data_IF_924136543539
#
_entry.id   IF_924136543539
#
_cell.length_a   1.000
_cell.length_b   1.000
_cell.length_c   1.000
_cell.angle_alpha   90.00
_cell.angle_beta   90.00
_cell.angle_gamma   90.00
#
_symmetry.space_group_name_H-M   'P 1'
#
loop_
_entity.id
_entity.type
_entity.pdbx_description
1 polymer ?
#
# COMPACT_ATOMS: atom_id res chain seq x y z
N UNK A 1 2.16 -22.32 8.92
CA UNK A 1 1.56 -20.33 8.99
C UNK A 1 1.89 -20.07 7.27
N UNK A 2 0.70 -19.70 6.37
CA UNK A 2 1.03 -19.52 5.06
C UNK A 2 2.06 -18.27 4.56
N UNK A 3 2.91 -18.70 3.58
CA UNK A 3 3.95 -17.97 3.41
C UNK A 3 3.62 -16.83 2.34
N UNK A 4 4.44 -15.82 2.15
CA UNK A 4 4.47 -14.67 1.23
C UNK A 4 5.05 -14.97 -0.05
N UNK A 5 4.87 -15.03 -0.93
CA UNK A 5 6.10 -15.85 -2.31
C UNK A 5 7.16 -14.37 -2.19
N UNK A 6 7.94 -14.49 -2.60
CA UNK A 6 9.44 -13.40 -2.84
C UNK A 6 8.96 -12.04 -2.63
N UNK A 7 8.32 -12.40 -4.13
CA UNK A 7 7.44 -11.02 -4.61
C UNK A 7 5.55 -10.72 -4.23
N UNK A 8 5.67 -10.26 -3.69
CA UNK A 8 3.59 -9.68 -3.62
C UNK A 8 3.30 -8.39 -3.97
N UNK A 9 2.16 -8.23 -4.17
CA UNK A 9 1.23 -6.87 -4.59
C UNK A 9 0.31 -6.57 -3.91
N UNK A 10 -0.41 -5.61 -3.57
CA UNK A 10 -1.53 -5.57 -2.66
C UNK A 10 -2.09 -4.66 -3.96
N UNK A 11 -3.21 -4.94 -4.44
CA UNK A 11 -4.24 -4.50 -5.57
C UNK A 11 -5.37 -4.80 -4.77
N UNK A 12 -6.17 -3.03 -4.92
CA UNK A 12 -7.03 -2.67 -4.34
C UNK A 12 -8.14 -2.72 -5.37
N UNK A 13 -9.24 -2.96 -5.58
CA UNK A 13 -10.14 -2.40 -5.85
C UNK A 13 -11.35 -1.99 -5.06
N UNK A 14 -11.81 -0.60 -5.32
CA UNK A 14 -12.47 -0.42 -4.63
C UNK A 14 -13.99 -0.77 -4.74
N UNK A 15 -14.77 -0.88 -5.66
CA UNK A 15 -16.35 -1.33 -6.16
C UNK A 15 -16.22 -3.33 -6.55
N UNK A 16 -15.01 -3.60 -6.84
CA UNK A 16 -15.21 -4.89 -6.57
C UNK A 16 -15.09 -5.20 -8.04
N UNK A 17 -14.90 -4.91 -9.01
CA UNK A 17 -15.29 -5.57 -10.57
C UNK A 17 -13.53 -5.46 -11.29
N UNK A 18 -12.92 -5.39 -10.74
CA UNK A 18 -11.30 -5.31 -11.63
C UNK A 18 -10.29 -6.52 -11.26
N UNK A 19 -11.26 -7.37 -9.90
CA UNK A 19 -10.19 -8.64 -9.41
C UNK A 19 -9.63 -9.53 -10.40
N UNK A 20 -10.49 -9.79 -11.47
CA UNK A 20 -9.97 -10.37 -12.76
C UNK A 20 -9.15 -9.97 -13.48
N UNK A 21 -9.52 -8.27 -14.17
CA UNK A 21 -8.42 -7.81 -14.77
C UNK A 21 -6.97 -8.02 -13.65
N UNK A 22 -7.35 -7.72 -12.82
CA UNK A 22 -5.83 -7.68 -11.65
C UNK A 22 -5.60 -8.56 -11.94
N UNK A 23 -5.78 -9.98 -11.50
CA UNK A 23 -5.05 -11.41 -11.99
C UNK A 23 -4.57 -11.64 -13.19
N UNK A 24 -5.67 -11.15 -14.23
CA UNK A 24 -4.89 -11.15 -15.63
C UNK A 24 -3.27 -10.82 -16.07
N UNK A 25 -3.46 -9.55 -15.07
CA UNK A 25 -1.97 -8.78 -15.31
C UNK A 25 -0.98 -9.65 -14.60
N UNK A 26 -1.38 -10.39 -13.57
CA UNK A 26 -0.56 -11.40 -12.74
C UNK A 26 0.27 -12.75 -13.50
N UNK A 27 -1.05 -12.81 -13.95
CA UNK A 27 -0.77 -14.50 -14.86
C UNK A 27 -0.11 -14.16 -15.94
N UNK A 28 0.10 -12.84 -17.26
CA UNK A 28 1.05 -12.48 -17.65
C UNK A 28 2.49 -11.58 -17.26
N UNK A 29 2.51 -11.55 -16.15
CA UNK A 29 3.60 -11.52 -15.40
C UNK A 29 4.59 -12.58 -15.06
N UNK A 30 3.92 -13.87 -14.52
CA UNK A 30 4.34 -15.04 -14.82
C UNK A 30 4.60 -15.76 -15.92
N UNK A 31 3.87 -15.41 -17.11
CA UNK A 31 4.55 -15.92 -18.32
C UNK A 31 5.73 -14.89 -18.59
N UNK A 32 6.15 -13.74 -18.09
CA UNK A 32 7.08 -13.57 -18.17
C UNK A 32 8.13 -14.02 -17.59
N UNK A 33 8.54 -14.95 -16.53
CA UNK A 33 9.13 -14.80 -15.53
C UNK A 33 9.07 -13.98 -14.14
N UNK A 34 8.07 -13.35 -14.10
CA UNK A 34 8.02 -12.35 -12.73
C UNK A 34 6.78 -13.42 -11.78
N UNK A 35 7.29 -13.36 -11.17
CA UNK A 35 6.39 -14.73 -10.08
C UNK A 35 5.67 -13.68 -9.22
N UNK A 36 4.75 -13.48 -8.87
CA UNK A 36 3.85 -12.46 -7.59
C UNK A 36 2.97 -12.88 -7.13
N UNK A 37 2.62 -12.69 -5.84
CA UNK A 37 1.68 -13.36 -4.91
C UNK A 37 0.83 -12.05 -5.00
N UNK A 38 -0.60 -12.13 -5.70
CA UNK A 38 -1.66 -11.25 -5.47
C UNK A 38 -2.85 -11.23 -4.14
N UNK A 39 -2.36 -9.67 -3.94
CA UNK A 39 -3.17 -9.55 -2.05
C UNK A 39 -4.20 -8.64 -2.29
N UNK A 40 -5.36 -8.82 -2.76
CA UNK A 40 -6.82 -8.11 -2.55
C UNK A 40 -6.66 -7.33 -1.22
N UNK A 41 -6.21 -5.71 -1.35
CA UNK A 41 -6.52 -5.01 0.32
C UNK A 41 -7.89 -4.15 -0.15
N UNK A 42 -8.13 -3.89 0.94
CA UNK A 42 -9.21 -2.67 1.18
C UNK A 42 -9.68 -2.52 2.61
N UNK A 43 -9.17 -1.44 2.80
CA UNK A 43 -10.14 -0.45 4.32
C UNK A 43 -10.92 -0.23 4.84
N UNK A 44 -11.14 -0.09 5.85
CA UNK A 44 -12.07 -0.20 6.80
C UNK A 44 -13.12 0.98 6.45
N UNK A 45 -12.52 2.04 6.12
CA UNK A 45 -13.17 3.73 5.53
C UNK A 45 -13.60 3.20 3.68
N UNK A 46 -12.62 2.38 3.25
CA UNK A 46 -13.43 2.33 1.87
C UNK A 46 -14.43 1.60 2.06
N UNK A 47 -14.56 0.30 2.78
CA UNK A 47 -16.16 -0.69 2.74
C UNK A 47 -16.95 0.39 3.64
N UNK A 48 -17.14 1.40 4.68
CA UNK A 48 -17.89 1.98 4.89
C UNK A 48 -18.63 2.90 3.65
N UNK A 49 -17.21 4.07 3.20
CA UNK A 49 -18.00 4.85 1.73
C UNK A 49 -18.20 4.53 0.62
N UNK A 50 -18.22 2.49 0.00
CA UNK A 50 -18.99 2.28 -0.63
C UNK A 50 -20.04 1.43 -0.33
N UNK A 51 -20.26 1.02 1.10
CA UNK A 51 -21.07 0.23 1.97
C UNK A 51 -21.18 -1.05 1.37
N UNK A 52 -19.72 -1.57 1.35
CA UNK A 52 -19.43 -3.43 1.46
C UNK A 52 -19.16 -3.68 3.02
N UNK A 53 -18.90 -4.77 2.47
CA UNK A 53 -18.38 -5.77 3.58
C UNK A 53 -17.01 -6.60 3.38
N UNK A 54 -16.27 -6.69 4.14
CA UNK A 54 -15.10 -7.51 3.53
C UNK A 54 -14.96 -8.66 2.90
N UNK A 55 -16.20 -9.47 3.47
CA UNK A 55 -16.51 -10.99 2.27
C UNK A 55 -16.61 -10.70 1.45
N UNK A 56 -17.30 -9.57 0.56
CA UNK A 56 -17.41 -8.91 -0.81
C UNK A 56 -15.61 -8.95 -1.19
N UNK A 57 -14.75 -8.85 -0.91
CA UNK A 57 -13.80 -8.36 -1.31
C UNK A 57 -12.72 -9.87 -1.48
N UNK A 58 -13.31 -10.67 -0.50
CA UNK A 58 -13.04 -12.33 -0.69
C UNK A 58 -13.81 -13.03 -1.74
N UNK A 59 -15.08 -13.09 -1.74
CA UNK A 59 -15.72 -13.62 -2.72
C UNK A 59 -15.72 -12.90 -4.03
N UNK A 60 -15.09 -11.92 -4.08
CA UNK A 60 -14.13 -11.15 -6.11
C UNK A 60 -13.14 -11.57 -6.09
N UNK A 61 -12.04 -12.20 -5.42
CA UNK A 61 -11.06 -12.68 -5.37
C UNK A 61 -11.25 -13.90 -5.68
N UNK A 62 -11.99 -14.96 -5.09
CA UNK A 62 -12.21 -16.06 -5.40
C UNK A 62 -13.05 -16.54 -6.50
N UNK A 63 -13.73 -15.48 -6.80
CA UNK A 63 -14.61 -15.77 -8.02
C UNK A 63 -12.97 -15.70 -9.12
N UNK A 64 -12.11 -14.43 -9.25
CA UNK A 64 -11.70 -14.20 -10.41
C UNK A 64 -10.79 -15.64 -10.18
N UNK A 65 -9.90 -15.88 -9.01
CA UNK A 65 -9.00 -17.17 -9.04
C UNK A 65 -9.83 -18.69 -9.66
N UNK A 66 -10.91 -18.80 -9.46
CA UNK A 66 -11.69 -19.65 -10.17
C UNK A 66 -12.07 -19.22 -11.92
N UNK A 67 -12.25 -18.31 -12.13
CA UNK A 67 -12.58 -17.95 -13.17
C UNK A 67 -11.32 -18.33 -14.10
N UNK A 68 -10.00 -17.95 -13.46
CA UNK A 68 -8.83 -17.96 -14.48
C UNK A 68 -8.05 -19.04 -14.47
N UNK A 69 -8.29 -20.09 -13.44
CA UNK A 69 -8.07 -20.93 -12.90
C UNK A 69 -6.68 -20.95 -12.71
N UNK A 70 -6.22 -20.15 -11.13
CA UNK A 70 -5.13 -19.51 -11.05
C UNK A 70 -4.93 -20.77 -9.97
N UNK A 71 -3.44 -21.11 -9.84
CA UNK A 71 -3.29 -22.36 -8.75
C UNK A 71 -2.62 -22.19 -7.64
N UNK A 72 -1.95 -20.96 -7.57
CA UNK A 72 -0.81 -20.58 -6.82
C UNK A 72 -1.64 -19.78 -5.56
N UNK A 73 -0.76 -19.23 -4.57
CA UNK A 73 -1.38 -18.55 -3.21
C UNK A 73 -1.88 -17.64 -3.66
N UNK A 74 -2.57 -16.66 -3.23
CA UNK A 74 -3.40 -15.47 -3.06
C UNK A 74 -3.82 -15.58 -1.69
N UNK A 75 -3.70 -13.79 -1.28
CA UNK A 75 -4.58 -13.45 0.15
C UNK A 75 -5.51 -12.35 0.35
N UNK A 76 -6.27 -12.25 0.66
CA UNK A 76 -7.00 -11.12 0.73
C UNK A 76 -6.88 -10.52 2.21
N UNK A 77 -6.13 -8.70 2.09
CA UNK A 77 -5.92 -7.99 2.97
C UNK A 77 -6.85 -7.09 3.98
N UNK A 78 -6.92 -7.73 5.27
CA UNK A 78 -7.62 -6.39 6.12
C UNK A 78 -6.26 -5.31 6.24
N UNK A 79 -7.01 -4.36 5.44
CA UNK A 79 -6.25 -3.37 5.28
C UNK A 79 -5.81 -2.27 6.21
N UNK A 80 -5.12 -2.24 7.39
CA UNK A 80 -5.00 -0.84 8.08
C UNK A 80 -5.87 -0.93 9.35
N UNK A 81 -5.60 -2.27 10.12
CA UNK A 81 -6.73 -3.05 10.94
C UNK A 81 -5.89 -2.60 12.08
N UNK A 82 -6.82 -2.06 13.31
CA UNK A 82 -6.47 -2.01 14.63
C UNK A 82 -7.46 -2.77 15.22
N UNK A 83 -7.71 -2.58 17.19
CA UNK A 83 -8.57 -3.67 17.59
C UNK A 83 -9.98 -3.43 17.71
N UNK A 84 -10.41 -2.18 17.46
CA UNK A 84 -11.94 -2.02 17.10
C UNK A 84 -12.50 -2.47 15.69
N UNK A 85 -11.78 -2.54 15.05
CA UNK A 85 -12.05 -3.38 13.20
C UNK A 85 -11.41 -4.59 13.12
N UNK A 86 -10.53 -5.36 13.80
CA UNK A 86 -9.94 -7.08 13.01
C UNK A 86 -11.63 -7.74 13.45
N UNK A 87 -12.51 -7.82 14.09
CA UNK A 87 -13.69 -8.83 13.78
C UNK A 87 -14.29 -8.47 12.89
N UNK A 88 -14.45 -7.61 11.94
CA UNK A 88 -14.68 -7.04 10.99
C UNK A 88 -14.24 -8.34 9.41
N UNK A 89 -12.95 -8.25 9.87
CA UNK A 89 -12.23 -8.52 8.72
C UNK A 89 -11.75 -10.18 8.76
N UNK A 90 -11.99 -10.76 10.34
CA UNK A 90 -11.57 -11.79 10.61
C UNK A 90 -11.85 -13.07 9.66
N UNK A 91 -12.92 -13.25 9.39
CA UNK A 91 -13.47 -14.58 8.79
C UNK A 91 -12.99 -14.22 7.22
N UNK A 92 -13.19 -13.08 7.03
CA UNK A 92 -12.81 -12.83 5.47
C UNK A 92 -11.34 -12.55 4.58
N UNK A 93 -10.09 -12.40 5.36
CA UNK A 93 -8.68 -12.23 5.70
C UNK A 93 -8.04 -13.38 5.88
N UNK A 94 -6.97 -13.41 5.35
CA UNK A 94 -5.33 -14.26 5.72
C UNK A 94 -4.32 -13.49 5.58
N UNK A 95 -4.42 -12.44 5.33
CA UNK A 95 -3.69 -10.86 5.51
C UNK A 95 -4.13 -10.08 6.45
N UNK A 96 -3.28 -9.71 7.43
CA UNK A 96 -3.46 -8.04 7.86
C UNK A 96 -2.29 -7.60 8.41
N UNK A 97 -2.79 -6.56 7.72
CA UNK A 97 -2.26 -5.41 7.94
C UNK A 97 -2.00 -4.50 9.67
N UNK A 98 -1.33 -4.53 10.27
CA UNK A 98 -1.83 -4.26 11.66
C UNK A 98 -1.22 -2.78 11.59
N UNK A 99 -1.66 -1.63 12.09
CA UNK A 99 -1.47 -0.19 12.38
C UNK A 99 -1.15 0.06 13.43
N UNK A 100 0.08 0.46 13.82
CA UNK A 100 0.09 0.84 14.85
C UNK A 100 1.01 2.51 15.10
N UNK A 101 0.13 3.49 13.74
CA UNK A 101 1.12 4.51 13.92
C UNK A 101 0.90 5.85 14.99
N UNK A 102 -1.14 5.46 15.35
CA UNK A 102 -1.07 6.20 16.58
C UNK A 102 -0.95 5.52 17.90
N UNK A 103 0.12 4.46 17.96
CA UNK A 103 1.11 4.19 19.37
C UNK A 103 2.47 4.72 19.23
N UNK A 104 2.82 5.48 18.11
CA UNK A 104 4.40 5.45 18.33
C UNK A 104 4.12 6.85 18.73
N UNK A 105 5.66 7.21 19.58
CA UNK A 105 5.60 8.23 20.51
C UNK A 105 4.74 8.05 22.02
N UNK A 106 3.93 7.15 22.14
CA UNK A 106 3.36 6.82 23.57
C UNK A 106 4.41 5.86 24.26
N UNK A 107 5.15 6.59 25.28
CA UNK A 107 5.92 6.29 26.06
C UNK A 107 5.25 4.76 27.64
N UNK A 108 6.29 4.02 26.90
CA UNK A 108 6.07 2.66 27.58
C UNK A 108 6.44 2.61 29.06
N UNK A 109 5.83 2.12 30.17
CA UNK A 109 5.90 1.99 31.93
C UNK A 109 7.91 1.39 31.76
N UNK A 110 8.09 2.27 33.03
CA UNK A 110 9.51 2.20 32.95
C UNK A 110 10.28 0.89 32.98
N UNK A 111 9.38 -0.29 33.68
CA UNK A 111 10.20 -1.50 34.05
C UNK A 111 10.58 -2.39 32.51
N UNK A 112 9.26 -2.26 31.75
CA UNK A 112 8.93 -2.11 30.29
C UNK A 112 10.32 -2.16 29.38
N UNK A 113 10.43 -0.06 29.43
CA UNK A 113 11.38 0.14 28.79
C UNK A 113 13.20 -0.65 29.61
N UNK A 114 13.41 -0.41 31.11
CA UNK A 114 14.39 -0.71 31.72
C UNK A 114 15.15 -1.91 31.26
N UNK A 115 14.34 -2.63 30.72
CA UNK A 115 14.28 -4.82 30.28
C UNK A 115 14.25 -4.39 28.70
N UNK A 116 14.15 -3.61 28.12
CA UNK A 116 13.96 -3.13 26.42
C UNK A 116 15.82 -2.72 26.40
N UNK A 117 15.77 -1.84 27.28
CA UNK A 117 17.26 -1.27 27.03
C UNK A 117 18.59 -2.49 27.68
N UNK A 118 17.86 -3.47 28.28
CA UNK A 118 19.11 -3.49 29.09
C UNK A 118 19.12 -5.86 28.15
N UNK A 119 17.91 -5.92 27.64
CA UNK A 119 17.93 -6.96 26.56
C UNK A 119 18.52 -6.76 25.05
N UNK A 120 18.75 -5.18 24.83
CA UNK A 120 19.40 -4.97 23.44
C UNK A 120 20.87 -4.09 23.54
N UNK A 121 21.24 -4.24 25.32
CA UNK A 121 23.22 -3.61 25.56
C UNK A 121 23.82 -4.23 25.03
N UNK A 122 23.81 -5.88 24.15
CA UNK A 122 24.77 -6.32 23.54
C UNK A 122 25.09 -5.74 22.26
N UNK A 123 24.17 -4.82 21.74
CA UNK A 123 24.30 -4.15 20.34
C UNK A 123 24.77 -2.42 20.95
N UNK A 124 25.31 -2.06 21.67
CA UNK A 124 26.33 -1.01 21.60
C UNK A 124 27.24 -0.58 21.58
N UNK A 125 28.38 -0.01 21.29
CA UNK A 125 28.86 0.26 19.89
C UNK A 125 28.32 0.34 18.39
N UNK A 126 29.28 -0.47 17.59
CA UNK A 126 29.44 -0.38 16.24
C UNK A 126 28.60 -1.76 15.20
N UNK A 127 27.27 -1.42 14.96
CA UNK A 127 26.48 -2.63 14.69
C UNK A 127 26.65 -2.53 12.79
N UNK A 128 27.62 -3.52 12.88
CA UNK A 128 27.85 -3.76 11.41
C UNK A 128 27.10 -4.76 10.74
N UNK A 129 26.45 -3.95 9.26
CA UNK A 129 25.74 -4.22 8.40
C UNK A 129 26.40 -4.92 7.23
N UNK A 130 26.51 -6.54 6.78
CA UNK A 130 27.49 -7.20 5.93
C UNK A 130 27.16 -6.34 4.37
N UNK A 131 28.25 -6.36 4.26
CA UNK A 131 28.36 -6.01 2.63
C UNK A 131 28.20 -4.01 2.66
N UNK A 132 27.69 -3.76 3.83
CA UNK A 132 28.14 -1.98 3.66
C UNK A 132 29.15 -1.67 4.73
N UNK A 133 28.98 0.00 3.73
CA UNK A 133 30.24 0.66 4.56
C UNK A 133 29.70 1.58 5.49
N UNK A 134 27.97 1.33 5.83
CA UNK A 134 27.46 2.38 6.82
C UNK A 134 27.73 1.76 8.21
N UNK A 135 28.34 2.69 8.88
CA UNK A 135 28.50 2.75 10.49
C UNK A 135 27.44 3.05 11.36
N UNK A 136 26.49 1.76 11.76
CA UNK A 136 25.45 2.73 13.24
C UNK A 136 26.04 2.36 14.24
N UNK A 137 26.36 3.54 15.03
CA UNK A 137 26.75 3.49 16.43
C UNK A 137 25.86 3.89 17.18
N UNK A 138 25.94 2.42 17.65
CA UNK A 138 24.68 2.52 18.78
C UNK A 138 24.95 2.74 20.62
N UNK A 139 24.36 3.64 21.13
CA UNK A 139 24.63 4.06 22.64
C UNK A 139 23.10 2.97 22.96
N UNK A 140 23.40 3.67 24.79
CA UNK A 140 22.72 3.38 25.03
C UNK A 140 21.18 4.17 25.43
N UNK A 141 21.53 5.36 25.07
CA UNK A 141 20.28 6.59 24.65
C UNK A 141 19.83 5.57 23.28
N UNK A 142 20.52 5.36 22.08
CA UNK A 142 20.24 4.92 21.22
C UNK A 142 18.79 3.99 21.50
N UNK A 143 19.45 3.20 22.50
CA UNK A 143 18.58 1.91 22.42
C UNK A 143 17.18 2.40 23.16
N UNK A 144 17.61 3.18 24.48
CA UNK A 144 16.50 3.63 25.19
C UNK A 144 15.34 4.99 24.61
N UNK A 145 15.56 5.45 23.24
CA UNK A 145 15.19 6.48 22.99
C UNK A 145 14.16 5.85 21.56
N UNK A 146 14.83 5.08 21.32
CA UNK A 146 13.56 4.05 20.37
C UNK A 146 12.97 3.22 21.36
N UNK A 147 13.18 2.58 22.30
CA UNK A 147 12.15 2.15 23.68
C UNK A 147 11.08 3.13 23.37
N UNK A 148 11.49 3.83 24.25
CA UNK A 148 10.60 5.34 24.44
C UNK A 148 9.50 5.49 23.09
N UNK A 149 10.20 5.29 22.14
CA UNK A 149 9.28 6.04 20.92
C UNK A 149 8.13 4.56 20.48
N UNK A 150 8.99 3.08 20.30
CA UNK A 150 8.31 2.57 19.74
C UNK A 150 7.93 1.29 20.35
N UNK A 151 7.94 0.98 21.70
CA UNK A 151 8.02 -0.25 22.17
C UNK A 151 6.30 -0.45 22.50
N UNK A 152 5.95 0.45 23.03
CA UNK A 152 4.19 0.82 22.65
C UNK A 152 3.60 -0.06 21.83
N UNK A 153 3.81 0.30 20.66
CA UNK A 153 3.55 0.16 19.93
C UNK A 153 3.77 -0.92 19.13
N UNK A 154 4.86 -1.65 19.53
CA UNK A 154 4.94 -3.49 19.19
C UNK A 154 4.05 -4.72 20.60
N UNK A 155 3.56 -3.78 21.11
CA UNK A 155 3.21 -4.10 22.77
C UNK A 155 1.49 -4.21 22.18
N UNK A 156 1.30 -3.02 21.14
CA UNK A 156 -0.27 -2.92 20.77
C UNK A 156 -0.23 -3.72 19.49
N UNK A 157 0.57 -3.67 18.44
CA UNK A 157 0.98 -4.76 17.31
C UNK A 157 0.97 -6.59 18.00
N UNK A 158 1.36 -6.94 19.06
CA UNK A 158 1.19 -7.99 19.85
C UNK A 158 -0.48 -8.31 20.40
N UNK A 159 -1.07 -6.65 20.93
CA UNK A 159 -2.36 -7.26 21.53
C UNK A 159 -3.19 -7.44 20.11
N UNK A 160 -3.18 -6.93 19.15
CA UNK A 160 -3.99 -6.72 17.92
C UNK A 160 -3.76 -8.53 17.32
N UNK A 161 -2.32 -8.87 17.07
CA UNK A 161 -1.87 -10.33 16.70
C UNK A 161 -2.61 -11.64 17.70
N UNK A 162 -2.71 -11.35 18.82
CA UNK A 162 -3.11 -12.50 19.86
C UNK A 162 -4.70 -12.11 19.42
N UNK A 163 -5.26 -11.19 19.40
CA UNK A 163 -6.83 -11.41 19.22
C UNK A 163 -7.20 -11.82 17.87
N UNK A 164 -6.49 -11.50 16.61
CA UNK A 164 -6.64 -11.63 15.74
C UNK A 164 -6.71 -13.68 16.06
N UNK A 165 -5.52 -14.09 16.14
CA UNK A 165 -5.28 -15.43 16.77
C UNK A 165 -6.02 -16.28 17.26
N UNK A 166 -6.82 -15.32 18.07
CA UNK A 166 -8.03 -15.86 19.15
C UNK A 166 -8.93 -16.14 18.50
N UNK A 167 -9.59 -15.11 17.63
CA UNK A 167 -10.90 -14.99 16.70
C UNK A 167 -10.37 -15.94 15.27
N UNK A 168 -9.79 -16.44 14.86
CA UNK A 168 -9.50 -17.51 14.12
C UNK A 168 -9.21 -18.37 14.28
N UNK A 169 -8.74 -18.91 15.35
CA UNK A 169 -8.43 -20.36 16.26
C UNK A 169 -6.96 -21.19 15.77
N UNK A 170 -6.07 -20.10 14.84
CA UNK A 170 -4.95 -20.34 14.14
C UNK A 170 -4.49 -19.50 14.12
N UNK A 171 -3.11 -19.92 13.50
CA UNK A 171 -2.23 -18.36 13.24
C UNK A 171 -1.94 -19.01 11.86
N UNK A 172 -2.67 -19.42 11.06
CA UNK A 172 -2.34 -19.87 9.65
C UNK A 172 -2.39 -18.35 8.51
N UNK A 173 -1.96 -17.00 8.61
CA UNK A 173 -2.33 -15.93 8.00
C UNK A 173 -1.14 -15.10 8.08
N UNK A 174 -0.74 -14.42 7.11
CA UNK A 174 0.20 -13.40 7.02
C UNK A 174 -0.07 -12.02 8.09
N UNK A 175 1.32 -11.63 8.35
CA UNK A 175 0.81 -10.30 9.16
C UNK A 175 2.32 -9.60 8.69
N UNK A 176 1.46 -8.11 8.61
CA UNK A 176 2.07 -6.83 8.13
C UNK A 176 2.01 -6.16 9.80
N UNK A 177 3.20 -6.01 9.73
CA UNK A 177 2.61 -4.15 10.66
C UNK A 177 3.41 -2.94 9.75
N UNK A 178 2.69 -2.08 9.95
CA UNK A 178 2.56 -0.96 9.51
C UNK A 178 2.90 0.40 10.38
N UNK A 179 3.59 1.42 9.68
CA UNK A 179 4.60 2.81 11.03
C UNK A 179 4.07 3.95 9.36
N UNK A 180 3.56 3.71 8.49
CA UNK A 180 3.75 4.51 7.32
C UNK A 180 2.81 5.72 7.48
N UNK A 181 1.96 5.70 8.11
CA UNK A 181 1.31 6.98 8.25
C UNK A 181 1.47 7.80 9.36
N UNK A 182 2.87 7.93 9.89
CA UNK A 182 3.46 8.66 11.07
C UNK A 182 4.32 9.94 10.48
N UNK A 183 4.31 11.07 11.21
CA UNK A 183 4.93 12.02 10.56
C UNK A 183 5.90 12.49 10.29
N UNK A 184 7.54 11.38 10.73
CA UNK A 184 8.73 11.29 10.28
C UNK A 184 9.05 10.22 10.13
N UNK A 185 9.84 9.83 9.18
CA UNK A 185 10.43 8.84 8.63
C UNK A 185 11.93 7.72 9.95
N UNK A 186 11.16 6.76 9.75
CA UNK A 186 12.01 5.97 10.88
C UNK A 186 13.50 5.56 10.21
N UNK A 187 14.65 5.87 11.13
CA UNK A 187 15.89 5.62 10.67
C UNK A 187 16.39 4.20 10.70
N UNK A 188 16.95 3.84 10.01
CA UNK A 188 17.74 2.43 9.80
C UNK A 188 17.92 1.78 11.44
N UNK A 189 18.50 2.73 12.02
CA UNK A 189 18.36 2.50 13.55
C UNK A 189 17.47 2.07 14.23
N UNK A 190 16.27 2.92 14.29
CA UNK A 190 14.75 2.80 14.88
C UNK A 190 14.25 1.53 14.10
N UNK A 191 14.78 1.09 12.62
CA UNK A 191 13.79 -0.35 12.21
C UNK A 191 14.74 -1.47 12.60
N UNK A 192 15.70 -1.36 13.49
CA UNK A 192 16.49 -2.59 14.16
C UNK A 192 15.73 -2.49 15.14
N UNK A 193 15.51 -1.79 15.91
CA UNK A 193 15.01 -1.48 17.51
C UNK A 193 13.36 -1.98 17.22
N UNK A 194 12.83 -1.33 16.23
CA UNK A 194 11.37 -1.70 15.73
C UNK A 194 11.42 -3.25 16.31
N UNK A 195 12.12 -3.79 15.22
CA UNK A 195 12.22 -5.63 14.64
C UNK A 195 12.68 -6.62 15.94
N UNK A 196 13.67 -5.50 16.45
CA UNK A 196 13.84 -6.37 18.43
C UNK A 196 12.31 -6.33 19.06
N UNK A 197 12.57 -5.30 18.70
CA UNK A 197 10.72 -5.06 19.78
C UNK A 197 9.88 -6.01 19.85
N UNK A 198 9.38 -6.15 17.71
CA UNK A 198 8.54 -6.98 17.63
C UNK A 198 8.30 -8.72 18.04
N UNK A 199 9.93 -8.77 17.40
CA UNK A 199 10.90 -9.81 18.28
C UNK A 199 10.15 -10.33 19.42
N UNK A 200 10.56 -9.68 20.22
CA UNK A 200 9.87 -10.11 21.74
C UNK A 200 9.01 -10.06 22.12
N UNK A 201 7.99 -9.47 21.65
CA UNK A 201 6.47 -9.91 21.92
C UNK A 201 6.08 -10.93 21.03
N UNK A 202 6.88 -12.04 20.24
CA UNK A 202 6.44 -12.96 19.31
C UNK A 202 5.55 -13.20 18.15
N UNK A 203 6.01 -11.28 17.56
CA UNK A 203 4.89 -11.69 16.30
C UNK A 203 5.45 -11.92 15.24
N UNK A 204 5.30 -12.96 14.09
CA UNK A 204 5.79 -13.31 13.32
C UNK A 204 5.62 -12.44 11.91
N UNK A 205 6.12 -11.38 12.12
CA UNK A 205 5.93 -10.28 11.12
C UNK A 205 6.63 -10.86 9.76
N UNK A 206 5.81 -11.19 8.79
CA UNK A 206 6.05 -11.57 7.34
C UNK A 206 6.39 -10.34 6.65
N UNK A 207 5.96 -9.11 6.81
CA UNK A 207 5.96 -7.43 5.97
C UNK A 207 5.87 -6.40 7.16
N UNK A 208 6.91 -5.58 7.01
CA UNK A 208 6.80 -4.25 7.71
C UNK A 208 7.27 -3.34 6.59
N UNK A 209 6.09 -2.54 7.06
CA UNK A 209 5.82 -0.81 6.66
C UNK A 209 6.30 0.13 7.07
N UNK A 210 7.71 0.53 6.63
CA UNK A 210 8.11 1.62 7.67
C UNK A 210 7.84 3.05 6.77
N UNK A 211 8.30 4.35 7.10
CA UNK A 211 7.62 5.64 6.44
C UNK A 211 9.07 6.00 5.78
N UNK A 212 8.84 6.38 4.69
CA UNK A 212 9.93 6.75 3.99
C UNK A 212 10.00 8.77 3.93
N UNK A 213 11.07 8.83 3.61
CA UNK A 213 11.73 10.49 3.10
C UNK A 213 10.72 11.24 2.24
N UNK A 214 10.35 11.76 1.74
CA UNK A 214 9.52 12.32 1.05
C UNK A 214 7.78 12.52 0.95
N UNK A 215 6.79 12.56 0.28
CA UNK A 215 5.95 12.35 0.07
C UNK A 215 5.05 11.33 -1.10
N UNK A 216 4.27 10.30 -0.67
CA UNK A 216 3.29 9.25 -1.42
C UNK A 216 2.32 10.06 -1.39
N UNK A 217 2.00 11.20 -1.95
CA UNK A 217 0.93 11.99 -2.56
C UNK A 217 -0.09 10.83 -3.23
N UNK A 218 -1.49 11.18 -2.94
CA UNK A 218 -2.62 10.19 -3.70
C UNK A 218 -2.30 10.75 -5.68
N UNK A 219 -2.56 9.91 -5.95
CA UNK A 219 -2.80 9.93 -7.48
C UNK A 219 -1.64 10.20 -8.16
N UNK A 220 -0.37 11.10 -7.72
CA UNK A 220 0.87 11.24 -8.32
C UNK A 220 2.09 10.72 -8.20
N UNK A 221 3.15 10.78 -8.46
CA UNK A 221 4.55 10.45 -8.32
C UNK A 221 5.12 10.44 -7.36
N UNK A 222 6.05 10.21 -6.62
CA UNK A 222 6.34 10.36 -5.46
C UNK A 222 7.19 11.89 -5.04
N UNK A 223 6.86 12.83 -4.81
CA UNK A 223 7.54 13.73 -4.15
C UNK A 223 8.43 14.14 -3.05
N UNK A 224 9.75 13.87 -3.40
CA UNK A 224 11.04 13.86 -2.43
C UNK A 224 12.39 13.72 -3.65
N UNK A 225 13.70 13.67 -2.85
CA UNK A 225 14.34 13.41 -3.32
C UNK A 225 14.77 11.90 -3.88
N UNK A 226 14.75 11.19 -4.98
CA UNK A 226 15.30 9.58 -5.18
C UNK A 226 16.42 9.19 -4.54
N UNK A 227 16.93 10.07 -4.54
CA UNK A 227 18.81 9.36 -3.93
C UNK A 227 18.77 9.21 -2.71
N UNK A 228 17.77 10.01 -1.77
CA UNK A 228 17.50 10.03 -0.35
C UNK A 228 16.93 8.72 -0.48
N UNK A 229 15.26 7.98 -0.87
CA UNK A 229 15.12 7.33 -1.38
C UNK A 229 15.55 6.20 -1.25
N UNK A 230 16.28 6.02 -2.31
CA UNK A 230 16.99 4.97 -2.45
C UNK A 230 17.52 4.34 -1.61
N UNK A 231 19.07 5.36 -0.79
CA UNK A 231 19.59 5.27 0.23
C UNK A 231 19.00 5.16 1.11
N UNK A 232 18.01 5.46 1.82
CA UNK A 232 17.10 4.91 2.95
C UNK A 232 16.75 3.13 2.69
N UNK A 233 15.87 3.14 1.61
CA UNK A 233 15.21 2.03 1.26
C UNK A 233 16.69 0.52 0.88
N UNK A 234 17.64 1.27 0.86
CA UNK A 234 18.63 0.09 0.10
C UNK A 234 19.51 -0.09 2.36
N UNK A 235 19.30 0.30 2.89
CA UNK A 235 19.56 0.41 4.28
C UNK A 235 18.67 -0.13 4.91
N UNK A 236 17.20 -0.06 5.15
CA UNK A 236 16.36 -0.64 5.63
C UNK A 236 16.77 -2.41 4.92
N UNK A 237 16.77 -2.49 3.90
CA UNK A 237 17.05 -4.14 3.09
C UNK A 237 18.00 -4.47 3.75
N UNK A 238 18.93 -3.94 4.20
CA UNK A 238 20.26 -4.32 5.42
C UNK A 238 19.97 -4.48 6.33
N UNK A 239 19.29 -3.87 7.21
CA UNK A 239 18.87 -3.53 8.54
C UNK A 239 17.56 -5.06 8.60
N UNK A 240 16.99 -4.93 7.95
CA UNK A 240 15.83 -6.31 7.82
C UNK A 240 16.27 -7.46 8.16
N UNK A 241 17.98 -7.78 7.06
CA UNK A 241 18.55 -8.85 6.74
C UNK A 241 19.22 -8.80 8.33
N UNK A 242 20.18 -8.25 8.64
CA UNK A 242 20.49 -8.09 9.74
C UNK A 242 19.42 -8.44 11.55
N UNK A 243 19.03 -8.34 10.87
CA UNK A 243 17.42 -8.08 11.88
C UNK A 243 16.80 -9.69 11.85
N UNK A 244 16.91 -10.43 10.64
CA UNK A 244 16.73 -12.06 10.45
C UNK A 244 17.77 -12.64 11.02
N UNK A 245 18.78 -12.53 10.97
CA UNK A 245 20.16 -12.78 11.52
C UNK A 245 19.90 -12.89 13.28
N UNK A 246 19.41 -11.92 13.60
CA UNK A 246 19.59 -11.37 15.11
C UNK A 246 19.07 -11.85 15.82
N UNK A 247 17.50 -11.69 15.46
CA UNK A 247 16.49 -11.97 16.26
C UNK A 247 15.36 -13.54 15.93
N UNK A 248 14.62 -13.29 16.69
CA UNK A 248 14.03 -14.70 15.96
C UNK A 248 12.56 -14.30 15.22
N UNK A 249 12.99 -13.85 13.99
CA UNK A 249 11.90 -13.57 12.80
C UNK A 249 11.94 -14.37 11.72
N UNK A 250 10.57 -14.75 11.54
CA UNK A 250 10.59 -15.11 9.77
C UNK A 250 11.71 -14.70 8.70
N UNK A 251 12.21 -15.84 8.36
CA UNK A 251 13.27 -15.41 7.33
C UNK A 251 13.12 -15.23 5.78
N UNK A 252 11.56 -14.90 5.56
CA UNK A 252 11.00 -14.41 4.66
C UNK A 252 10.33 -13.24 5.29
N UNK A 253 10.63 -12.56 5.87
CA UNK A 253 10.43 -10.71 5.85
C UNK A 253 10.82 -10.18 4.76
N UNK A 254 9.92 -8.97 4.59
CA UNK A 254 10.24 -8.13 3.43
C UNK A 254 10.01 -7.16 3.81
N UNK A 255 10.57 -5.78 3.17
CA UNK A 255 10.22 -4.24 3.19
C UNK A 255 8.62 -4.56 2.43
N UNK A 256 7.29 -3.85 3.14
CA UNK A 256 6.29 -3.17 2.58
C UNK A 256 6.44 -2.28 1.85
N UNK A 257 6.24 -1.08 0.83
CA UNK A 257 6.02 -0.27 0.63
C UNK A 257 5.12 0.64 0.36
N UNK A 258 4.35 1.35 1.09
CA UNK A 258 3.01 1.48 0.67
C UNK A 258 2.75 2.68 -0.34
N UNK A 259 3.06 2.16 -1.47
CA UNK A 259 2.36 3.32 -2.66
C UNK A 259 1.35 4.36 -2.65
N UNK A 260 0.28 3.78 -2.26
CA UNK A 260 -1.06 4.11 -2.69
C UNK A 260 -1.56 4.09 -3.90
N UNK A 261 -0.55 4.31 -4.90
CA UNK A 261 -0.56 4.49 -6.30
C UNK A 261 0.36 4.88 -7.15
N UNK A 262 0.49 5.64 -8.37
CA UNK A 262 1.89 5.34 -9.24
C UNK A 262 2.80 6.47 -8.60
N UNK A 263 4.37 5.94 -8.70
CA UNK A 263 4.95 6.28 -7.88
C UNK A 263 6.26 6.32 -8.37
N UNK A 264 6.38 6.18 -10.22
CA UNK A 264 7.27 5.73 -11.35
C UNK A 264 8.42 6.40 -10.89
N UNK A 265 8.89 7.35 -10.27
CA UNK A 265 10.21 8.16 -10.31
C UNK A 265 11.10 7.00 -9.40
N UNK A 266 10.54 6.12 -8.26
CA UNK A 266 11.35 5.43 -7.42
C UNK A 266 10.88 3.67 -7.79
N UNK A 267 10.31 3.75 -8.79
CA UNK A 267 10.60 2.02 -9.25
C UNK A 267 12.06 1.43 -9.80
N UNK A 268 12.43 2.39 -10.42
CA UNK A 268 13.58 1.76 -10.87
C UNK A 268 15.05 1.56 -10.10
N UNK A 269 15.14 2.92 -8.87
CA UNK A 269 15.89 2.37 -7.50
C UNK A 269 15.38 0.98 -6.88
N UNK A 270 14.32 1.09 -6.68
CA UNK A 270 13.21 -0.07 -6.12
C UNK A 270 13.84 -1.35 -6.67
N UNK A 271 14.00 -1.24 -7.88
CA UNK A 271 14.45 -2.65 -9.08
C UNK A 271 15.69 -3.12 -9.02
N UNK A 272 16.59 -1.93 -8.71
CA UNK A 272 17.63 -2.45 -8.88
C UNK A 272 18.28 -2.71 -7.55
N UNK A 273 17.97 -1.98 -6.19
CA UNK A 273 17.82 -2.67 -4.93
C UNK A 273 17.31 -4.22 -5.08
N UNK A 274 16.31 -4.32 -5.00
CA UNK A 274 15.82 -5.63 -5.20
C UNK A 274 16.80 -6.97 -5.55
N UNK A 275 17.53 -6.43 -7.04
CA UNK A 275 18.40 -7.00 -7.75
C UNK A 275 19.89 -6.99 -6.87
N UNK A 276 20.11 -6.23 -6.26
CA UNK A 276 21.58 -5.90 -5.91
C UNK A 276 21.69 -6.34 -4.29
N UNK A 277 20.61 -6.94 -3.36
CA UNK A 277 20.16 -8.00 -2.40
C UNK A 277 19.70 -8.37 -2.73
N UNK A 278 19.21 -9.52 -3.72
CA UNK A 278 18.89 -11.17 -3.69
C UNK A 278 17.58 -10.76 -3.27
N UNK A 279 16.71 -10.06 -2.52
CA UNK A 279 15.87 -10.09 -1.43
C UNK A 279 13.85 -10.18 -1.72
N UNK A 280 13.15 -9.92 -1.20
CA UNK A 280 11.83 -9.76 -1.45
C UNK A 280 11.19 -8.38 -1.48
N UNK A 281 10.05 -7.98 -2.03
CA UNK A 281 9.23 -7.25 -1.88
C UNK A 281 8.03 -7.19 -1.34
N UNK A 282 6.80 -6.33 -0.64
CA UNK A 282 5.91 -6.33 -1.17
C UNK A 282 5.32 -5.10 -1.63
N UNK A 283 4.84 -4.63 -1.97
CA UNK A 283 4.04 -2.93 -2.36
C UNK A 283 2.58 -2.80 -2.53
N UNK A 284 2.18 -1.55 -1.63
CA UNK A 284 0.55 -1.88 -2.06
C UNK A 284 0.44 -0.69 -2.88
N UNK A 285 -0.80 -0.98 -4.06
CA UNK A 285 -0.71 0.03 -5.42
C UNK A 285 -2.20 0.33 -5.38
N UNK A 286 -3.18 0.24 -4.34
CA UNK A 286 -4.51 -0.15 -4.40
C UNK A 286 -5.62 1.35 -5.05
N UNK A 287 -4.86 2.59 -4.98
CA UNK A 287 -5.27 3.55 -5.42
C UNK A 287 -5.51 3.28 -6.63
N UNK A 288 -4.68 2.59 -7.29
CA UNK A 288 -4.74 3.34 -9.17
C UNK A 288 -5.66 2.31 -9.75
N UNK A 289 -6.30 1.45 -9.68
CA UNK A 289 -7.77 0.83 -10.28
C UNK A 289 -8.75 1.80 -10.44
N UNK A 290 -9.11 2.92 -9.04
CA UNK A 290 -10.07 3.18 -9.17
C UNK A 290 -10.14 4.45 -10.50
N UNK A 291 -8.44 5.06 -10.92
CA UNK A 291 -8.47 6.12 -12.26
C UNK A 291 -8.83 5.32 -13.09
N UNK A 292 -7.88 4.30 -13.31
CA UNK A 292 -8.40 3.51 -14.61
C UNK A 292 -9.51 3.02 -15.00
N UNK A 293 -10.60 2.65 -13.80
CA UNK A 293 -12.00 2.56 -14.21
C UNK A 293 -12.50 3.60 -14.99
N UNK A 294 -12.21 4.93 -14.05
CA UNK A 294 -12.80 6.44 -15.05
C UNK A 294 -12.12 6.64 -16.45
N UNK A 295 -10.88 6.43 -16.66
CA UNK A 295 -9.74 6.14 -17.61
C UNK A 295 -10.91 5.39 -18.84
N UNK A 296 -11.37 4.65 -18.31
CA UNK A 296 -12.08 3.20 -19.11
C UNK A 296 -13.28 3.79 -19.44
N UNK A 297 -14.40 4.47 -18.50
CA UNK A 297 -15.71 4.75 -19.18
C UNK A 297 -15.21 6.00 -19.81
N UNK A 298 -14.61 7.00 -20.12
CA UNK A 298 -14.31 8.32 -20.57
C UNK A 298 -13.99 7.86 -21.82
N UNK A 299 -13.15 6.65 -22.02
CA UNK A 299 -12.25 5.99 -22.83
C UNK A 299 -13.52 5.55 -23.98
N UNK A 300 -14.59 4.63 -23.61
CA UNK A 300 -15.99 4.88 -24.33
C UNK A 300 -16.36 5.21 -24.57
N UNK A 301 -16.50 6.84 -24.51
CA UNK A 301 -17.57 7.65 -24.97
C UNK A 301 -18.94 7.64 -24.23
N UNK A 302 -20.05 8.30 -25.05
CA UNK A 302 -21.41 8.53 -24.71
C UNK A 302 -21.62 8.22 -22.91
N UNK A 303 -22.15 7.87 -22.72
CA UNK A 303 -22.81 7.70 -20.95
C UNK A 303 -21.81 7.39 -20.12
N UNK A 304 -20.28 6.43 -20.64
CA UNK A 304 -19.17 6.73 -19.75
C UNK A 304 -18.33 7.75 -19.35
N UNK A 305 -18.23 8.30 -20.61
CA UNK A 305 -17.47 9.51 -20.84
C UNK A 305 -18.84 10.36 -19.42
N UNK A 306 -20.21 10.88 -19.88
CA UNK A 306 -21.23 11.57 -19.22
C UNK A 306 -20.98 11.09 -17.97
N UNK A 307 -21.09 10.24 -17.50
CA UNK A 307 -20.59 9.52 -16.36
C UNK A 307 -19.12 10.01 -15.46
N UNK A 308 -18.25 9.79 -15.98
CA UNK A 308 -16.92 9.92 -15.18
C UNK A 308 -16.81 11.96 -15.52
N UNK A 309 -17.36 12.72 -16.23
CA UNK A 309 -17.93 14.28 -15.79
C UNK A 309 -18.59 14.86 -14.86
N UNK A 310 -19.50 13.83 -15.01
CA UNK A 310 -20.24 13.64 -13.59
C UNK A 310 -19.60 13.98 -12.55
N UNK A 311 -18.98 13.10 -12.06
CA UNK A 311 -18.00 12.85 -10.95
C UNK A 311 -16.95 13.65 -10.96
N UNK A 312 -16.44 14.46 -11.72
CA UNK A 312 -15.36 15.87 -11.84
C UNK A 312 -16.54 16.91 -11.53
N UNK A 313 -17.19 17.21 -12.38
CA UNK A 313 -18.17 18.19 -11.60
C UNK A 313 -18.92 18.00 -10.41
N UNK A 314 -19.21 17.31 -10.02
CA UNK A 314 -19.57 16.79 -8.39
C UNK A 314 -18.57 17.03 -7.59
N UNK A 315 -17.07 16.30 -7.67
CA UNK A 315 -15.62 16.29 -7.06
C UNK A 315 -15.54 17.68 -6.82
N UNK A 316 -15.53 19.07 -7.85
CA UNK A 316 -15.40 20.38 -8.00
C UNK A 316 -16.10 21.08 -6.80
N UNK A 317 -17.52 20.70 -6.84
CA UNK A 317 -18.52 21.25 -6.06
C UNK A 317 -18.21 21.22 -4.71
N UNK A 318 -17.80 19.60 -4.43
CA UNK A 318 -17.65 19.35 -2.98
C UNK A 318 -16.08 18.81 -2.37
N UNK A 319 -15.32 19.76 -3.56
CA UNK A 319 -13.53 19.82 -3.02
C UNK A 319 -13.37 19.77 -1.55
N UNK A 320 -14.36 20.83 -0.78
CA UNK A 320 -13.81 20.82 0.83
C UNK A 320 -14.06 19.64 1.70
N UNK A 321 -15.44 18.87 0.74
CA UNK A 321 -15.87 17.81 1.58
C UNK A 321 -14.83 16.67 1.40
N UNK A 322 -14.54 16.56 -0.25
CA UNK A 322 -13.63 14.93 -0.56
C UNK A 322 -11.97 15.15 -0.05
N UNK A 323 -11.43 16.58 -0.36
CA UNK A 323 -10.84 16.65 0.12
C UNK A 323 -10.07 16.88 1.40
N UNK A 324 -10.75 17.32 2.44
CA UNK A 324 -10.63 17.66 3.90
C UNK A 324 -9.47 16.38 4.39
N UNK A 325 -10.47 15.43 4.07
CA UNK A 325 -9.22 13.93 4.89
C UNK A 325 -8.05 13.57 4.70
N UNK A 326 -7.62 14.42 3.29
CA UNK A 326 -6.61 13.76 2.75
C UNK A 326 -5.46 15.19 2.09
N UNK A 327 -5.78 15.94 3.23
CA UNK A 327 -4.65 17.12 2.99
C UNK A 327 -3.31 16.93 3.45
N UNK A 328 -2.64 16.28 4.07
CA UNK A 328 -1.81 16.00 4.16
C UNK A 328 -0.93 15.23 3.35
N UNK A 329 -1.94 14.58 2.27
CA UNK A 329 -1.25 13.79 1.59
C UNK A 329 -1.50 14.05 -0.30
N UNK A 330 -2.41 15.47 -0.43
CA UNK A 330 -2.73 15.95 -1.59
C UNK A 330 -1.83 17.19 -1.66
N UNK A 331 -1.63 17.59 -2.65
CA UNK A 331 -1.20 19.23 -3.25
C UNK A 331 -2.10 18.96 -4.52
N UNK A 332 -3.26 19.79 -4.26
CA UNK A 332 -4.49 20.35 -5.19
C UNK A 332 -4.11 21.78 -5.52
N UNK A 333 -3.96 22.81 -6.21
CA UNK A 333 -3.88 24.28 -6.32
C UNK A 333 -5.47 24.18 -7.15
N UNK A 334 -6.09 24.85 -6.77
CA UNK A 334 -7.79 25.11 -7.90
C UNK A 334 -7.30 25.82 -9.00
N UNK A 335 -6.29 26.79 -8.51
CA UNK A 335 -6.08 27.69 -10.34
C UNK A 335 -5.72 26.47 -11.33
N UNK A 336 -5.48 25.51 -11.09
CA UNK A 336 -5.09 24.52 -12.27
C UNK A 336 -5.78 23.83 -12.86
N UNK A 337 -6.93 23.62 -11.54
CA UNK A 337 -8.14 22.59 -12.13
C UNK A 337 -9.09 23.60 -12.86
N UNK A 338 -8.96 22.54 -14.50
CA UNK A 338 -10.05 22.30 -14.93
C UNK A 338 -11.44 23.07 -14.84
N UNK A 339 -12.18 24.14 -15.62
CA UNK A 339 -13.44 24.62 -14.84
C UNK A 339 -14.34 23.45 -15.31
N UNK A 340 -15.72 23.51 -14.64
CA UNK A 340 -16.71 22.24 -15.46
C UNK A 340 -17.11 22.61 -17.08
N UNK A 341 -17.24 23.64 -17.27
CA UNK A 341 -17.22 24.04 -18.38
C UNK A 341 -16.42 23.70 -19.40
N UNK A 342 -14.70 23.81 -18.94
CA UNK A 342 -14.35 23.02 -19.87
C UNK A 342 -14.14 21.67 -20.03
N UNK A 343 -14.56 21.03 -18.71
CA UNK A 343 -14.17 19.26 -19.37
C UNK A 343 -15.50 19.00 -19.58
N UNK A 344 -16.60 19.30 -19.36
CA UNK A 344 -18.04 19.29 -20.28
C UNK A 344 -17.57 19.18 -21.72
N UNK A 345 -16.59 20.12 -21.89
CA UNK A 345 -16.57 20.72 -23.63
C UNK A 345 -15.71 19.40 -23.96
N UNK A 346 -14.82 18.53 -22.95
CA UNK A 346 -13.88 17.52 -23.40
C UNK A 346 -14.23 16.42 -23.96
N UNK A 347 -13.94 15.58 -24.95
CA UNK A 347 -13.96 13.65 -25.05
C UNK A 347 -13.41 13.13 -24.35
N UNK A 348 -13.87 11.65 -25.07
CA UNK A 348 -13.08 10.75 -24.06
C UNK A 348 -11.73 10.73 -24.04
N UNK A 349 -11.03 11.35 -25.05
CA UNK A 349 -9.33 10.97 -25.45
C UNK A 349 -9.02 12.17 -24.49
N UNK A 350 -9.26 13.25 -24.88
CA UNK A 350 -8.86 14.39 -23.59
C UNK A 350 -9.06 14.39 -22.57
N UNK A 351 -10.38 13.60 -22.07
CA UNK A 351 -10.36 13.45 -20.47
C UNK A 351 -9.56 12.21 -19.94
N UNK A 352 -9.12 11.09 -20.95
CA UNK A 352 -8.49 10.35 -20.60
C UNK A 352 -6.71 10.80 -20.46
N UNK A 353 -6.72 11.82 -21.17
CA UNK A 353 -5.14 11.57 -21.59
C UNK A 353 -5.05 12.85 -20.13
N UNK A 354 -5.66 13.78 -20.41
CA UNK A 354 -5.69 14.63 -18.60
C UNK A 354 -5.74 14.08 -17.25
N UNK A 355 -6.66 12.70 -17.38
CA UNK A 355 -6.46 12.14 -16.11
C UNK A 355 -5.27 10.70 -15.80
N UNK A 356 -4.66 9.99 -17.04
CA UNK A 356 -3.76 9.36 -17.07
C UNK A 356 -2.03 9.93 -17.05
N UNK A 357 -2.04 8.91 -15.63
CA UNK A 357 -0.25 9.13 -15.22
C UNK A 357 0.90 9.32 -16.54
N UNK A 358 0.55 10.94 -17.16
CA UNK A 358 1.53 10.16 -18.33
C UNK A 358 2.07 11.97 -18.15
N UNK A 359 3.55 12.28 -17.14
CA UNK A 359 3.69 13.39 -17.35
C UNK A 359 4.83 13.96 -18.47
N UNK A 360 4.49 12.99 -19.29
CA UNK A 360 5.57 13.48 -20.77
C UNK A 360 4.29 13.93 -21.63
N UNK A 361 2.94 13.67 -21.54
CA UNK A 361 1.83 14.03 -21.99
C UNK A 361 1.21 15.57 -21.69
N UNK A 362 1.16 16.50 -22.76
CA UNK A 362 0.92 18.13 -22.40
C UNK A 362 -0.62 18.54 -21.84
N UNK A 363 -1.81 17.71 -22.11
CA UNK A 363 -2.60 17.25 -21.25
C UNK A 363 -3.13 16.71 -20.14
N UNK A 364 -1.78 15.78 -19.72
CA UNK A 364 -1.64 15.71 -18.11
C UNK A 364 -2.14 16.49 -17.08
N UNK A 365 -2.69 16.76 -16.19
CA UNK A 365 -3.42 17.51 -15.17
C UNK A 365 -3.10 17.08 -13.40
N UNK A 366 -2.12 17.53 -12.95
CA UNK A 366 -1.88 16.64 -11.85
C UNK A 366 -3.00 16.54 -10.90
N UNK A 367 -3.51 18.32 -10.69
CA UNK A 367 -4.48 19.03 -10.09
C UNK A 367 -5.95 17.95 -10.06
N UNK A 368 -6.19 18.00 -11.32
CA UNK A 368 -7.33 16.47 -12.08
C UNK A 368 -7.27 15.49 -11.74
N UNK A 369 -6.34 14.89 -11.67
CA UNK A 369 -5.84 13.60 -11.60
C UNK A 369 -6.05 13.15 -9.67
N UNK A 370 -5.56 14.21 -9.08
CA UNK A 370 -5.41 13.82 -7.87
C UNK A 370 -7.31 14.00 -6.88
N UNK A 371 -7.64 14.78 -7.29
CA UNK A 371 -8.97 14.81 -7.36
C UNK A 371 -9.95 14.44 -7.75
N UNK A 372 -9.77 13.68 -8.57
CA UNK A 372 -10.37 12.42 -8.91
C UNK A 372 -10.02 11.62 -7.89
N UNK A 373 -8.63 11.38 -7.79
CA UNK A 373 -8.70 9.53 -7.03
C UNK A 373 -9.10 9.90 -5.66
N UNK A 374 -9.58 10.96 -5.49
CA UNK A 374 -10.54 10.88 -3.64
C UNK A 374 -11.59 11.14 -3.72
N UNK A 375 -12.34 10.88 -5.01
CA UNK A 375 -13.47 11.46 -5.04
C UNK A 375 -14.50 9.96 -5.76
N UNK A 376 -14.29 9.02 -5.40
CA UNK A 376 -14.52 7.60 -5.44
C UNK A 376 -15.89 7.24 -4.82
N UNK A 377 -16.06 8.60 -3.77
CA UNK A 377 -17.08 8.38 -2.77
C UNK A 377 -18.26 9.12 -3.50
N UNK A 378 -18.47 10.08 -4.89
CA UNK A 378 -19.30 10.47 -5.55
C UNK A 378 -19.53 9.43 -6.37
N UNK A 379 -18.74 8.25 -7.02
CA UNK A 379 -18.97 7.10 -7.64
C UNK A 379 -19.99 6.08 -6.75
N UNK A 380 -19.87 6.24 -5.12
CA UNK A 380 -20.43 5.15 -4.68
C UNK A 380 -22.10 5.85 -4.86
N UNK A 381 -22.03 7.24 -4.74
CA UNK A 381 -23.68 7.81 -4.16
C UNK A 381 -24.15 7.14 -5.87
N UNK A 382 -23.53 7.44 -6.35
CA UNK A 382 -24.33 7.12 -7.92
C UNK A 382 -24.85 6.11 -7.73
N UNK A 383 -24.27 5.14 -7.13
CA UNK A 383 -24.72 3.52 -7.17
C UNK A 383 -25.31 2.84 -8.41
N UNK A 384 -26.44 1.87 -8.61
CA UNK A 384 -26.92 1.38 -9.32
C UNK A 384 -26.08 1.75 -11.01
N UNK A 385 -25.86 3.34 -11.04
CA UNK A 385 -25.69 4.30 -12.30
C UNK A 385 -24.30 3.82 -12.43
N UNK A 386 -23.64 3.74 -11.60
CA UNK A 386 -21.84 3.48 -11.95
C UNK A 386 -21.81 1.78 -12.32
N UNK A 387 -22.21 1.30 -10.98
CA UNK A 387 -21.74 -0.04 -11.31
C UNK A 387 -22.41 -0.82 -12.47
N UNK A 388 -23.64 -0.40 -13.14
CA UNK A 388 -23.87 -1.16 -14.42
C UNK A 388 -22.95 -0.60 -15.22
N UNK A 389 -22.61 0.60 -15.36
CA UNK A 389 -21.50 1.61 -16.20
C UNK A 389 -20.12 0.08 -15.75
N UNK A 390 -19.44 -0.05 -14.76
CA UNK A 390 -18.57 -0.80 -14.97
C UNK A 390 -18.62 -1.85 -15.52
N UNK A 391 -19.91 -2.60 -15.40
CA UNK A 391 -19.96 -3.79 -16.18
C UNK A 391 -20.31 -3.84 -17.76
N UNK A 392 -21.18 -2.75 -18.47
CA UNK A 392 -21.27 -2.41 -19.38
C UNK A 392 -19.89 -1.98 -20.55
N UNK A 393 -18.93 -1.35 -19.97
CA UNK A 393 -17.74 -0.93 -19.81
C UNK A 393 -16.52 -1.71 -20.14
N UNK A 394 -17.22 -2.47 -19.17
CA UNK A 394 -15.48 -3.84 -18.46
C UNK A 394 -14.54 -3.97 -19.65
N UNK A 395 -14.85 -3.78 -20.63
CA UNK A 395 -13.53 -5.04 -21.97
C UNK A 395 -12.71 -3.14 -22.18
N UNK A 396 -12.90 -1.97 -22.03
CA UNK A 396 -12.11 -0.93 -21.90
C UNK A 396 -11.71 -0.74 -20.66
N UNK A 397 -12.44 -0.68 -19.56
CA UNK A 397 -11.52 -1.34 -18.06
C UNK A 397 -10.73 -1.65 -17.88
N UNK A 398 -10.94 -3.32 -18.23
CA UNK A 398 -10.10 -4.30 -18.08
C UNK A 398 -8.69 -3.98 -18.68
N UNK A 399 -8.83 -3.47 -20.17
CA UNK A 399 -7.70 -3.32 -20.41
C UNK A 399 -7.03 -2.19 -20.06
N UNK A 400 -6.96 -1.27 -19.56
CA UNK A 400 -6.75 -0.03 -18.45
C UNK A 400 -6.18 -0.70 -17.56
N UNK A 401 -6.30 -1.36 -16.42
CA UNK A 401 -6.20 -1.96 -15.48
C UNK A 401 -5.11 -3.05 -15.50
N UNK A 402 -5.02 -3.81 -16.68
CA UNK A 402 -4.66 -4.71 -16.87
C UNK A 402 -3.01 -4.48 -17.57
N UNK A 403 -3.27 -3.18 -18.06
CA UNK A 403 -2.01 -2.43 -19.03
C UNK A 403 -1.01 -1.80 -17.65
N UNK A 404 -1.96 -1.05 -16.68
CA UNK A 404 -1.48 -0.45 -15.34
C UNK A 404 -0.65 -1.51 -14.66
N UNK A 405 -1.50 -2.33 -14.57
CA UNK A 405 -0.92 -3.17 -13.47
C UNK A 405 0.46 -4.10 -13.72
N UNK A 406 0.57 -4.35 -14.98
CA UNK A 406 1.44 -5.22 -15.72
C UNK A 406 2.61 -4.09 -16.44
N UNK A 407 2.08 -3.52 -16.98
CA UNK A 407 3.08 -2.66 -17.54
C UNK A 407 3.88 -1.30 -16.96
N UNK A 408 2.90 -0.48 -16.33
CA UNK A 408 2.86 0.63 -15.78
C UNK A 408 3.75 0.29 -13.79
N UNK A 409 3.58 -1.01 -13.50
CA UNK A 409 4.17 -1.26 -12.34
C UNK A 409 4.87 -2.73 -12.03
N UNK A 410 4.30 -3.59 -12.65
CA UNK A 410 4.94 -5.07 -12.50
C UNK A 410 6.46 -5.12 -13.22
N UNK A 411 6.15 -4.91 -14.34
CA UNK A 411 7.57 -5.10 -15.29
C UNK A 411 8.60 -3.74 -14.92
N UNK A 412 8.16 -2.56 -14.30
CA UNK A 412 9.26 -1.59 -13.93
C UNK A 412 9.81 -1.66 -12.21
N UNK A 413 8.61 -2.85 -11.41
CA UNK A 413 9.54 -2.90 -10.35
C UNK A 413 10.13 -4.16 -9.82
N UNK A 414 9.58 -5.39 -10.15
CA UNK A 414 10.25 -6.20 -10.20
C UNK A 414 11.26 -6.64 -10.98
N UNK A 415 12.42 -7.71 -10.66
CA UNK A 415 13.47 -8.13 -11.33
C UNK A 415 12.68 -9.26 -12.45
N UNK A 416 13.51 -9.75 -13.04
CA UNK A 416 13.17 -10.52 -14.60
C UNK A 416 14.19 -10.68 -15.15
#
# INVERSE_FOLDING_TARGET
MKQLGKYSMGIGDRFGHQAKAQLSAIIKAKDLGIDITPVWNKSYREHQIIHSQPSNTRLKADKAVNELNWKEDYFVDADHIGIATVDLFVEASDFFTIDVADSIGISPDKVSLDKFVSDNAQFIGELELPGSLLRIVVDENTIKSAGEKYLTAAKHAADIYKLIVKLKGNNDFIVEVSMDETDTPQTPTELFFILSALSSESIPVQTIAPKFSGRFNKGVDYVGDVNIFQKEFEQDLMIINKAIETFDLPKDLKLSVHSGSDKFSIYKPIKEALKKFDTGLHIKTAGTTWLEELIGLASAEDEGLEIAKDIYAEAYNRYDELCGPYKTVIDIDLKFLPSIEEVNSWNGEKFSQSLRHDQANSNYNMHFRQLLHVSYKIAAEMGDRYLSALEKYRVQISKNVEENILERHIKRIFPY
#
